data_IF_533632138278
#
_entry.id   IF_533632138278
#
_cell.length_a   1.000
_cell.length_b   1.000
_cell.length_c   1.000
_cell.angle_alpha   90.00
_cell.angle_beta   90.00
_cell.angle_gamma   90.00
#
_symmetry.space_group_name_H-M   'P 1'
#
loop_
_entity.id
_entity.type
_entity.pdbx_description
1 polymer ?
#
# COMPACT_ATOMS: atom_id res chain seq x y z
N UNK A 1 12.64 19.41 0.93
CA UNK A 1 11.95 18.76 1.97
C UNK A 1 12.08 16.93 2.18
N UNK A 2 12.01 16.41 1.00
CA UNK A 2 12.61 14.93 1.25
C UNK A 2 13.87 14.70 0.57
N UNK A 3 14.81 14.94 0.91
CA UNK A 3 15.92 14.90 0.44
C UNK A 3 16.80 13.34 0.62
N UNK A 4 16.03 12.64 1.77
CA UNK A 4 16.19 11.07 1.57
C UNK A 4 15.76 9.91 0.96
N UNK A 5 14.60 10.71 -0.70
CA UNK A 5 13.78 9.90 -1.24
C UNK A 5 14.82 9.32 -2.73
N UNK A 6 14.92 8.62 -2.99
CA UNK A 6 15.39 7.80 -4.62
C UNK A 6 14.36 8.62 -5.17
N UNK A 7 13.32 8.83 -5.10
CA UNK A 7 12.67 9.47 -6.36
C UNK A 7 13.02 10.73 -6.88
N UNK A 8 14.34 11.74 -6.15
CA UNK A 8 14.62 12.71 -6.84
C UNK A 8 15.92 12.15 -7.31
N UNK A 9 16.73 10.97 -7.29
CA UNK A 9 17.78 10.53 -7.66
C UNK A 9 17.80 10.05 -8.76
N UNK A 10 16.51 9.60 -9.23
CA UNK A 10 16.12 8.97 -10.46
C UNK A 10 16.75 9.96 -11.59
N UNK A 11 17.06 8.70 -13.21
CA UNK A 11 16.46 9.54 -14.20
C UNK A 11 14.52 9.83 -14.45
N UNK A 12 14.40 10.85 -15.17
CA UNK A 12 12.71 10.80 -15.77
C UNK A 12 11.97 9.88 -16.08
N UNK A 13 12.85 8.31 -16.90
CA UNK A 13 12.22 7.64 -17.02
C UNK A 13 11.93 6.38 -15.55
N UNK A 14 12.90 6.47 -14.82
CA UNK A 14 13.20 6.10 -13.44
C UNK A 14 11.98 6.42 -13.01
N UNK A 15 11.96 7.60 -12.74
CA UNK A 15 10.71 8.47 -11.93
C UNK A 15 9.12 7.87 -12.63
N UNK A 16 8.79 7.93 -13.71
CA UNK A 16 7.69 7.48 -14.65
C UNK A 16 7.51 6.36 -14.34
N UNK A 17 7.97 4.94 -14.59
CA UNK A 17 8.31 3.46 -14.29
C UNK A 17 8.03 3.81 -12.69
N UNK A 18 8.41 3.97 -11.86
CA UNK A 18 8.37 4.22 -9.96
C UNK A 18 6.95 4.53 -10.25
N UNK A 19 6.70 5.91 -10.36
CA UNK A 19 4.95 6.04 -9.94
C UNK A 19 4.07 5.29 -11.23
N UNK A 20 4.88 4.65 -11.83
CA UNK A 20 3.74 3.56 -12.71
C UNK A 20 3.45 2.46 -11.99
N UNK A 21 4.58 1.59 -11.14
CA UNK A 21 4.90 0.85 -10.34
C UNK A 21 3.89 1.12 -8.96
N UNK A 22 4.14 2.10 -8.47
CA UNK A 22 3.48 2.48 -7.18
C UNK A 22 1.57 2.94 -7.85
N UNK A 23 1.28 3.40 -8.58
CA UNK A 23 0.07 2.86 -8.99
C UNK A 23 -0.48 1.68 -9.06
N UNK A 24 -0.01 1.11 -9.61
CA UNK A 24 -0.70 -0.44 -9.67
C UNK A 24 -0.17 -1.55 -8.40
N UNK A 25 0.52 -0.70 -7.47
CA UNK A 25 0.66 -1.29 -6.41
C UNK A 25 -0.72 -0.61 -5.08
N UNK A 26 -0.82 0.48 -5.63
CA UNK A 26 -2.04 1.23 -4.87
C UNK A 26 -3.28 0.78 -4.96
N UNK A 27 -3.57 0.33 -6.30
CA UNK A 27 -4.81 -0.13 -7.08
C UNK A 27 -5.31 -1.32 -6.31
N UNK A 28 -3.88 -2.20 -6.71
CA UNK A 28 -4.11 -3.97 -6.47
C UNK A 28 -4.15 -3.73 -4.57
N UNK A 29 -3.85 -2.82 -3.87
CA UNK A 29 -4.03 -2.41 -2.21
C UNK A 29 -5.62 -2.74 -2.29
N UNK A 30 -6.17 -1.76 -2.73
CA UNK A 30 -7.39 -1.11 -2.96
C UNK A 30 -8.62 -2.11 -3.09
N UNK A 31 -8.28 -2.93 -4.32
CA UNK A 31 -8.87 -3.79 -4.57
C UNK A 31 -8.87 -5.28 -4.48
N UNK A 32 -8.02 -5.60 -3.45
CA UNK A 32 -7.44 -6.37 -2.68
C UNK A 32 -8.58 -6.16 -1.06
N UNK A 33 -8.46 -4.82 -0.89
CA UNK A 33 -9.32 -4.62 0.50
C UNK A 33 -10.55 -4.46 -0.02
N UNK A 34 -11.10 -4.30 -1.00
CA UNK A 34 -12.48 -4.22 -1.22
C UNK A 34 -12.57 -5.77 -1.43
N UNK A 35 -12.13 -6.33 -1.95
CA UNK A 35 -12.46 -7.75 -1.94
C UNK A 35 -13.09 -8.94 -0.87
N UNK A 36 -11.58 -8.66 -0.02
CA UNK A 36 -11.81 -9.35 1.56
C UNK A 36 -12.67 -8.66 2.35
N UNK A 37 -13.19 -7.33 2.09
CA UNK A 37 -14.16 -6.60 3.10
C UNK A 37 -15.66 -7.42 2.50
N UNK A 38 -15.85 -7.23 1.34
CA UNK A 38 -17.11 -7.14 0.64
C UNK A 38 -18.66 -7.75 1.39
N UNK A 39 -17.91 -9.33 1.79
CA UNK A 39 -19.05 -9.80 2.38
C UNK A 39 -19.10 -9.67 4.15
N UNK A 40 -17.92 -8.69 4.08
CA UNK A 40 -17.65 -9.13 6.22
C UNK A 40 -18.81 -8.19 6.53
N UNK A 41 -19.08 -8.44 8.10
CA UNK A 41 -19.88 -7.55 9.11
C UNK A 41 -18.50 -6.16 9.40
N UNK A 42 -19.30 -4.78 9.30
CA UNK A 42 -18.35 -3.89 9.85
C UNK A 42 -17.47 -3.75 10.74
N UNK A 43 -17.58 -4.98 11.83
CA UNK A 43 -16.73 -4.66 13.25
C UNK A 43 -15.48 -5.62 12.34
N UNK A 44 -15.88 -6.43 11.86
CA UNK A 44 -14.65 -7.14 10.91
C UNK A 44 -13.39 -6.62 10.05
N UNK A 45 -14.48 -5.61 9.26
CA UNK A 45 -13.74 -4.84 8.16
C UNK A 45 -12.36 -4.30 8.59
N UNK A 46 -12.64 -3.30 9.82
CA UNK A 46 -11.22 -2.43 10.42
C UNK A 46 -10.35 -3.32 10.11
N UNK A 47 -10.24 -4.92 11.40
CA UNK A 47 -9.12 -5.70 11.72
C UNK A 47 -8.24 -6.19 9.88
N UNK A 48 -9.50 -6.22 9.36
CA UNK A 48 -9.28 -6.88 8.01
C UNK A 48 -8.39 -5.73 6.79
N UNK A 49 -8.67 -4.19 7.60
CA UNK A 49 -8.48 -3.52 6.67
C UNK A 49 -6.45 -3.21 7.13
N UNK A 50 -6.53 -3.51 8.36
CA UNK A 50 -5.56 -2.88 9.48
C UNK A 50 -4.82 -3.88 8.92
N UNK A 51 -4.92 -5.04 8.80
CA UNK A 51 -3.80 -6.71 8.11
C UNK A 51 -3.46 -6.41 6.92
N UNK A 52 -4.35 -6.12 5.94
CA UNK A 52 -3.87 -5.63 4.48
C UNK A 52 -3.24 -4.53 4.63
N UNK A 53 -3.58 -3.58 5.00
CA UNK A 53 -2.62 -2.42 5.01
C UNK A 53 -1.31 -2.44 5.76
N UNK A 54 -0.99 -3.13 7.01
CA UNK A 54 0.62 -3.96 7.35
C UNK A 54 1.04 -4.91 6.28
N UNK A 55 0.55 -5.89 5.78
CA UNK A 55 0.98 -6.80 4.92
C UNK A 55 1.65 -5.98 3.50
N UNK A 56 0.60 -4.95 2.98
CA UNK A 56 1.67 -4.04 2.09
C UNK A 56 2.15 -3.51 2.50
N UNK A 57 2.60 -2.36 3.79
CA UNK A 57 3.95 -1.83 3.97
C UNK A 57 4.69 -2.94 3.88
N UNK A 58 4.69 -4.11 4.65
CA UNK A 58 5.54 -5.13 4.68
C UNK A 58 6.19 -5.66 3.74
N UNK A 59 5.34 -6.18 2.39
CA UNK A 59 5.50 -6.63 1.11
C UNK A 59 6.36 -5.88 0.19
N UNK A 60 5.55 -4.39 -0.02
CA UNK A 60 5.61 -3.81 -0.91
C UNK A 60 7.37 -3.56 -1.21
N UNK A 61 8.33 -3.18 -0.40
CA UNK A 61 9.64 -2.66 0.00
C UNK A 61 10.26 -4.11 -1.68
N UNK A 62 9.73 -5.91 -1.82
CA UNK A 62 10.41 -6.26 -2.60
C UNK A 62 9.74 -6.17 -3.80
N UNK A 63 8.75 -5.57 -3.80
CA UNK A 63 8.23 -5.19 -5.37
C UNK A 63 8.81 -4.00 -6.01
N UNK A 64 9.12 -3.16 -5.04
CA UNK A 64 10.41 -1.60 -5.68
C UNK A 64 11.45 -2.40 -6.06
N UNK A 65 12.08 -3.22 -4.96
CA UNK A 65 13.09 -3.74 -5.27
C UNK A 65 13.51 -4.40 -6.60
N UNK A 66 12.13 -5.16 -6.86
CA UNK A 66 12.07 -5.58 -8.17
C UNK A 66 12.66 -4.54 -9.49
N UNK A 67 11.68 -3.98 -8.96
CA UNK A 67 11.97 -2.69 -10.21
C UNK A 67 12.98 -2.03 -10.29
N UNK A 68 13.77 -1.87 -9.26
CA UNK A 68 15.00 -1.18 -9.27
C UNK A 68 16.13 -1.93 -9.73
N UNK A 69 16.21 -3.45 -9.65
CA UNK A 69 16.44 -4.13 -10.19
C UNK A 69 16.65 -3.96 -12.09
N UNK A 70 15.48 -3.85 -12.39
CA UNK A 70 15.31 -3.56 -13.87
C UNK A 70 15.85 -2.43 -14.41
N UNK A 71 16.20 -1.05 -13.24
CA UNK A 71 16.82 -0.10 -13.95
C UNK A 71 18.50 0.25 -13.67
N UNK A 72 18.26 -0.53 -12.60
CA UNK A 72 20.22 -0.05 -11.88
C UNK A 72 20.82 -1.96 -12.36
N UNK A 73 21.88 -1.42 -13.08
CA UNK A 73 22.66 -2.09 -13.37
C UNK A 73 23.09 -3.26 -12.15
N UNK A 74 24.09 -4.80 -11.92
CA UNK A 74 24.67 -4.95 -10.63
C UNK A 74 23.65 -4.87 -9.37
N UNK A 75 22.59 -5.08 -9.04
CA UNK A 75 22.03 -5.48 -7.80
C UNK A 75 21.85 -6.66 -7.59
N UNK A 76 21.57 -7.53 -6.59
CA UNK A 76 21.61 -9.13 -6.45
C UNK A 76 20.48 -9.45 -6.16
N UNK A 77 20.26 -10.50 -6.66
CA UNK A 77 19.10 -11.00 -6.61
C UNK A 77 18.89 -11.50 -5.09
N UNK A 78 18.55 -10.85 -4.46
CA UNK A 78 18.13 -10.82 -2.65
C UNK A 78 16.56 -10.90 -2.41
N UNK A 79 15.83 -10.95 -1.06
CA UNK A 79 14.83 -11.26 -0.39
C UNK A 79 15.23 -9.50 0.45
N UNK A 80 14.58 -8.38 0.31
CA UNK A 80 14.26 -7.25 0.93
C UNK A 80 13.13 -6.83 2.07
N UNK A 81 12.56 -8.32 2.08
CA UNK A 81 11.25 -8.13 2.97
C UNK A 81 12.55 -8.46 4.40
N UNK A 82 12.11 -7.76 5.56
CA UNK A 82 12.65 -8.26 6.78
C UNK A 82 11.27 -8.08 8.05
N UNK A 83 11.34 -8.22 8.95
CA UNK A 83 10.52 -8.54 10.20
C UNK A 83 9.32 -7.80 9.72
N UNK A 84 8.04 -7.97 10.11
CA UNK A 84 7.05 -6.87 9.95
C UNK A 84 7.28 -6.05 10.54
N UNK A 85 6.82 -4.54 10.17
CA UNK A 85 6.91 -3.41 11.35
C UNK A 85 6.54 -3.11 12.33
N UNK A 86 6.74 -2.88 13.07
CA UNK A 86 6.23 -3.08 14.62
C UNK A 86 5.09 -1.94 14.57
N UNK A 87 4.37 -2.01 15.37
CA UNK A 87 2.72 -1.40 15.40
C UNK A 87 3.04 0.19 15.27
N UNK A 88 4.20 0.52 16.32
CA UNK A 88 4.78 2.33 16.25
C UNK A 88 4.66 2.76 14.80
N UNK A 89 5.11 2.04 14.24
CA UNK A 89 5.97 2.62 12.82
C UNK A 89 4.48 2.52 12.15
N UNK A 90 3.14 1.65 11.68
CA UNK A 90 2.22 1.41 10.90
C UNK A 90 1.74 2.94 11.72
N UNK A 91 1.50 2.66 12.71
CA UNK A 91 0.87 4.23 13.45
C UNK A 91 1.37 5.27 12.74
N UNK A 92 2.43 5.38 12.79
CA UNK A 92 3.14 6.69 12.80
C UNK A 92 3.40 7.16 10.95
N UNK A 93 2.80 5.99 10.02
CA UNK A 93 2.73 6.25 8.55
C UNK A 93 1.07 6.60 8.54
N UNK A 94 0.01 5.65 9.81
CA UNK A 94 -1.27 6.47 9.18
C UNK A 94 -1.42 7.77 10.13
N UNK A 95 -0.23 8.48 10.93
CA UNK A 95 -0.89 9.86 11.45
C UNK A 95 0.14 10.49 10.76
N UNK A 96 0.60 10.31 9.86
CA UNK A 96 1.69 10.90 9.20
C UNK A 96 3.08 11.90 10.23
N UNK A 97 3.06 11.11 11.05
CA UNK A 97 3.99 11.37 11.96
C UNK A 97 5.85 10.30 11.88
N UNK A 98 5.95 10.08 10.79
CA UNK A 98 6.82 8.71 10.57
C UNK A 98 7.85 9.70 9.43
N UNK A 99 9.16 8.84 8.53
CA UNK A 99 10.02 9.81 8.18
C UNK A 99 9.51 10.93 6.98
N UNK A 100 10.00 11.80 6.72
CA UNK A 100 9.78 12.72 5.95
C UNK A 100 10.10 12.52 4.58
N UNK A 101 9.83 11.51 4.14
CA UNK A 101 9.72 11.28 2.43
C UNK A 101 8.55 11.01 1.85
N UNK A 102 8.57 11.18 0.86
CA UNK A 102 7.24 11.32 -0.38
C UNK A 102 6.86 10.20 -0.57
N UNK A 103 7.65 8.80 -0.13
CA UNK A 103 7.32 7.47 -0.32
C UNK A 103 6.39 7.55 1.03
N UNK A 104 6.91 7.54 2.50
CA UNK A 104 5.94 7.51 3.87
C UNK A 104 4.75 8.08 3.58
N UNK A 105 4.47 9.23 3.13
CA UNK A 105 3.27 10.46 3.17
C UNK A 105 2.45 9.74 2.06
N UNK A 106 2.82 9.20 1.03
CA UNK A 106 1.93 8.60 0.11
C UNK A 106 1.62 7.40 0.68
N UNK A 107 2.22 6.24 1.43
CA UNK A 107 1.73 4.95 2.08
C UNK A 107 0.38 5.43 2.94
N UNK A 108 0.87 6.80 3.61
CA UNK A 108 -0.19 6.93 4.74
C UNK A 108 -1.40 7.24 4.09
N UNK A 109 -1.46 8.28 2.84
CA UNK A 109 -2.57 8.65 2.33
C UNK A 109 -3.33 7.02 1.51
N UNK A 110 -2.49 6.00 1.13
CA UNK A 110 -2.82 4.88 0.43
C UNK A 110 -3.67 4.28 1.79
N UNK A 111 -3.48 4.33 3.33
CA UNK A 111 -3.69 3.54 4.40
C UNK A 111 -4.94 3.84 4.29
N UNK A 112 -5.30 5.22 4.54
CA UNK A 112 -6.37 5.67 4.77
C UNK A 112 -7.36 5.71 3.69
N UNK A 113 -7.17 5.68 2.51
CA UNK A 113 -8.02 5.60 1.04
C UNK A 113 -8.54 3.71 1.13
N UNK A 114 -8.02 3.10 1.85
CA UNK A 114 -8.14 1.24 2.29
C UNK A 114 -9.27 1.54 2.64
N UNK A 115 -8.90 2.20 4.31
CA UNK A 115 -9.88 2.19 4.98
C UNK A 115 -10.73 2.66 4.75
N UNK A 116 -11.43 3.82 3.62
CA UNK A 116 -12.44 4.62 3.28
C UNK A 116 -13.07 3.19 2.69
N UNK A 117 -12.16 2.83 1.54
CA UNK A 117 -12.88 1.19 1.09
C UNK A 117 -13.81 0.10 1.34
N UNK A 118 -12.80 -0.04 3.05
CA UNK A 118 -12.76 -0.98 4.16
C UNK A 118 -14.77 -0.86 4.59
N UNK A 119 -14.69 1.02 4.94
CA UNK A 119 -15.67 1.19 5.76
C UNK A 119 -17.24 1.93 4.89
N UNK A 120 -16.26 1.68 3.66
CA UNK A 120 -17.39 2.69 2.87
C UNK A 120 -18.80 1.55 2.72
N UNK A 121 -20.04 1.99 2.84
CA UNK A 121 -21.44 1.56 2.56
C UNK A 121 -21.66 0.42 1.41
N UNK A 122 -21.41 -1.22 1.04
CA UNK A 122 -21.69 -1.51 0.05
C UNK A 122 -22.91 -1.44 0.32
N UNK A 123 -23.36 -1.31 -0.77
CA UNK A 123 -24.90 -1.86 -1.12
C UNK A 123 -25.08 -3.50 -1.47
N UNK A 124 -25.78 -4.35 -0.01
CA UNK A 124 -25.83 -5.29 -0.63
C UNK A 124 -27.00 -5.03 -1.58
N UNK A 125 -26.64 -6.03 -2.67
CA UNK A 125 -27.78 -6.13 -3.73
C UNK A 125 -28.31 -7.00 -3.14
N UNK A 126 -29.67 -6.46 -2.66
CA UNK A 126 -30.68 -7.25 -2.21
C UNK A 126 -31.40 -8.03 -3.30
N UNK A 127 -30.57 -9.70 -3.70
CA UNK A 127 -30.90 -10.45 -4.64
C UNK A 127 -32.73 -10.14 -3.97
N UNK A 128 -33.67 -10.03 -4.96
CA UNK A 128 -34.98 -9.93 -4.55
C UNK A 128 -34.97 -11.08 -5.44
N UNK A 129 -35.34 -12.49 -4.60
CA UNK A 129 -34.94 -13.42 -4.70
C UNK A 129 -36.52 -13.91 -3.97
N UNK A 130 -37.64 -12.66 -4.23
CA UNK A 130 -39.05 -13.24 -3.97
C UNK A 130 -40.15 -12.77 -5.31
N UNK A 131 -40.11 -13.95 -6.08
CA UNK A 131 -41.25 -13.99 -6.65
C UNK A 131 -40.68 -15.31 -7.94
#
# INVERSE_FOLDING_TARGET
MYEGDSFHTLTLWGQIGLVGVSLVFALLALGLTWVLVQLRPLIIRIPVWLVAFITFVWASPQGYYMYYRMIFDGLPAQSVIQAPPPPEDVLALLTFTGPMTLSAHSIGVLGWLMCVVAVWPQRRKCRNAAD
#
